data_IF_405041909596
#
_entry.id   IF_405041909596
#
_cell.length_a   1.000
_cell.length_b   1.000
_cell.length_c   1.000
_cell.angle_alpha   90.00
_cell.angle_beta   90.00
_cell.angle_gamma   90.00
#
_symmetry.space_group_name_H-M   'P 1'
#
loop_
_entity.id
_entity.type
_entity.pdbx_description
1 polymer ?
#
# COMPACT_ATOMS: atom_id res chain seq x y z
N UNK A 1 -26.13 22.47 -7.72
CA UNK A 1 -24.91 21.72 -8.77
C UNK A 1 -23.91 22.33 -8.04
N UNK A 2 -22.37 21.47 -8.07
CA UNK A 2 -21.22 21.63 -7.33
C UNK A 2 -19.95 21.93 -8.25
N UNK A 3 -18.97 22.38 -7.11
CA UNK A 3 -17.80 23.03 -8.26
C UNK A 3 -16.78 22.23 -7.28
N UNK A 4 -15.87 21.35 -8.10
CA UNK A 4 -14.67 20.43 -7.75
C UNK A 4 -13.19 20.64 -8.36
N UNK A 5 -12.78 21.63 -7.36
CA UNK A 5 -11.57 21.89 -7.74
C UNK A 5 -10.88 20.63 -7.70
N UNK A 6 -9.40 20.38 -8.48
CA UNK A 6 -9.19 19.09 -8.30
C UNK A 6 -7.33 19.28 -8.75
N UNK A 7 -6.65 18.72 -7.58
CA UNK A 7 -5.43 19.29 -7.18
C UNK A 7 -4.25 17.74 -7.38
N UNK A 8 -3.07 17.94 -8.27
CA UNK A 8 -2.23 16.52 -7.76
C UNK A 8 -1.11 17.41 -7.36
N UNK A 9 -0.12 15.89 -6.72
CA UNK A 9 1.26 16.15 -6.46
C UNK A 9 2.41 16.17 -7.55
N UNK A 10 1.60 15.57 -8.52
CA UNK A 10 1.92 15.22 -10.33
C UNK A 10 1.67 16.15 -11.12
N UNK A 11 2.68 16.87 -11.17
CA UNK A 11 1.98 18.07 -12.54
C UNK A 11 1.66 17.02 -13.92
N UNK A 12 0.58 17.90 -14.56
CA UNK A 12 -0.12 17.43 -15.64
C UNK A 12 -0.71 15.91 -15.24
N UNK A 13 -1.27 15.35 -14.34
CA UNK A 13 -2.04 14.41 -13.79
C UNK A 13 -3.50 14.68 -14.64
N UNK A 14 -4.08 13.39 -15.52
CA UNK A 14 -5.31 13.62 -16.35
C UNK A 14 -6.04 13.40 -15.45
N UNK A 15 -7.46 14.17 -15.39
CA UNK A 15 -8.36 13.98 -14.45
C UNK A 15 -9.84 13.20 -15.28
N UNK A 16 -10.63 12.04 -14.69
CA UNK A 16 -11.33 11.84 -15.57
C UNK A 16 -12.82 11.46 -14.47
N UNK A 17 -13.93 12.23 -14.52
CA UNK A 17 -15.06 12.34 -13.99
C UNK A 17 -15.88 11.43 -14.79
N UNK A 18 -16.37 10.07 -14.10
CA UNK A 18 -17.93 9.45 -14.28
C UNK A 18 -17.32 9.01 -15.78
N UNK A 19 -15.89 8.85 -15.81
CA UNK A 19 -15.05 8.18 -17.48
C UNK A 19 -14.99 9.39 -18.32
N UNK A 20 -15.60 10.66 -18.37
CA UNK A 20 -14.91 12.00 -18.82
C UNK A 20 -14.18 12.43 -18.77
N UNK A 21 -13.57 12.78 -19.69
CA UNK A 21 -11.88 13.80 -19.41
C UNK A 21 -12.57 15.08 -19.10
N UNK A 22 -12.13 15.75 -18.05
CA UNK A 22 -12.26 16.82 -17.27
C UNK A 22 -11.10 17.96 -17.70
N UNK A 23 -10.39 17.18 -17.48
CA UNK A 23 -8.80 17.90 -18.04
C UNK A 23 -7.50 17.58 -16.98
N UNK A 24 -5.95 18.38 -17.36
CA UNK A 24 -5.15 17.99 -16.29
C UNK A 24 -4.94 19.09 -15.23
N UNK A 25 -4.71 18.26 -14.03
CA UNK A 25 -4.45 18.82 -12.56
C UNK A 25 -3.43 20.00 -12.38
N UNK A 26 -3.81 21.46 -12.32
CA UNK A 26 -4.70 21.79 -11.49
C UNK A 26 -5.96 22.12 -12.17
N UNK A 27 -7.28 21.06 -12.16
CA UNK A 27 -8.21 21.75 -12.79
C UNK A 27 -9.91 22.00 -12.20
N UNK A 28 -10.49 22.70 -12.63
CA UNK A 28 -11.74 22.93 -12.00
C UNK A 28 -13.53 21.97 -12.55
N UNK A 29 -13.95 21.54 -12.47
CA UNK A 29 -14.84 20.67 -12.97
C UNK A 29 -15.93 21.46 -12.25
N UNK A 30 -16.95 22.48 -13.35
CA UNK A 30 -18.19 23.46 -12.83
C UNK A 30 -19.23 22.40 -12.92
N UNK A 31 -20.34 23.25 -12.55
CA UNK A 31 -22.12 22.31 -12.78
C UNK A 31 -21.97 20.74 -12.58
N UNK A 32 -20.91 20.12 -11.97
CA UNK A 32 -21.34 18.80 -11.21
C UNK A 32 -22.60 18.53 -10.78
N UNK A 33 -23.45 17.25 -11.09
CA UNK A 33 -24.74 17.13 -10.23
C UNK A 33 -24.58 16.65 -8.87
N UNK A 34 -25.64 17.15 -8.15
CA UNK A 34 -25.24 16.64 -6.43
C UNK A 34 -25.13 14.68 -6.52
N UNK A 35 -24.61 13.91 -6.00
CA UNK A 35 -24.74 12.57 -5.77
C UNK A 35 -22.91 12.03 -6.06
N UNK A 36 -22.90 10.55 -6.08
CA UNK A 36 -22.17 9.95 -5.97
C UNK A 36 -21.32 9.91 -7.20
N UNK A 37 -20.07 10.34 -7.75
CA UNK A 37 -19.10 10.35 -9.07
C UNK A 37 -17.92 9.10 -8.76
N UNK A 38 -17.30 9.23 -9.93
CA UNK A 38 -16.35 8.17 -10.18
C UNK A 38 -15.38 9.24 -10.64
N UNK A 39 -13.81 9.33 -9.62
CA UNK A 39 -12.78 10.35 -9.88
C UNK A 39 -11.65 9.04 -9.90
N UNK A 40 -11.21 9.32 -11.75
CA UNK A 40 -10.05 8.63 -12.23
C UNK A 40 -9.21 10.11 -12.18
N UNK A 41 -7.58 9.70 -11.67
CA UNK A 41 -6.91 10.31 -11.62
C UNK A 41 -5.10 9.42 -12.64
N UNK A 42 -4.72 9.97 -13.61
CA UNK A 42 -3.87 9.43 -14.03
C UNK A 42 -2.86 10.20 -14.30
N UNK A 43 -1.61 9.57 -14.07
CA UNK A 43 0.19 10.04 -14.47
C UNK A 43 0.86 9.56 -14.53
N UNK A 44 1.60 9.74 -16.00
CA UNK A 44 2.68 9.23 -16.26
C UNK A 44 4.02 8.41 -14.74
N UNK A 45 4.25 7.34 -15.06
CA UNK A 45 4.93 6.61 -13.92
C UNK A 45 4.48 6.78 -12.65
N UNK A 46 3.33 6.80 -12.43
CA UNK A 46 2.65 6.25 -11.51
C UNK A 46 1.12 5.58 -11.41
N UNK A 47 1.11 4.63 -10.26
CA UNK A 47 -0.36 3.82 -10.19
C UNK A 47 -1.40 5.03 -10.18
N UNK A 48 -2.58 4.65 -10.99
CA UNK A 48 -4.11 5.63 -11.34
C UNK A 48 -4.39 5.63 -9.99
N UNK A 49 -5.04 6.98 -9.90
CA UNK A 49 -6.04 6.54 -8.68
C UNK A 49 -7.04 6.75 -9.02
N UNK A 50 -8.23 5.77 -8.46
CA UNK A 50 -9.29 5.15 -8.55
C UNK A 50 -10.37 5.86 -6.95
N UNK A 51 -11.21 6.83 -7.13
CA UNK A 51 -12.46 7.18 -5.99
C UNK A 51 -13.86 7.03 -5.96
N UNK A 52 -14.48 6.67 -4.96
CA UNK A 52 -15.80 7.58 -5.16
C UNK A 52 -16.14 8.26 -4.55
N UNK A 53 -16.57 9.44 -5.08
CA UNK A 53 -16.85 11.04 -4.42
C UNK A 53 -18.16 11.42 -4.28
N UNK A 54 -18.70 11.81 -3.44
CA UNK A 54 -19.82 12.08 -2.44
C UNK A 54 -19.94 14.01 -3.25
N UNK A 55 -20.49 14.48 -4.08
CA UNK A 55 -20.36 15.68 -4.74
C UNK A 55 -21.91 16.20 -4.05
N UNK A 56 -21.53 17.31 -3.00
CA UNK A 56 -23.06 18.15 -3.09
C UNK A 56 -22.67 19.76 -3.29
N UNK A 57 -23.55 20.43 -3.02
CA UNK A 57 -23.88 22.06 -3.58
C UNK A 57 -22.87 22.92 -3.44
N UNK A 58 -22.04 23.40 -4.02
CA UNK A 58 -21.06 24.56 -3.61
C UNK A 58 -19.53 23.75 -4.44
N UNK A 59 -18.69 24.44 -3.75
CA UNK A 59 -17.37 23.83 -3.92
C UNK A 59 -16.61 23.15 -2.84
N UNK A 60 -15.44 22.69 -3.52
CA UNK A 60 -14.91 21.64 -2.63
C UNK A 60 -13.48 21.23 -3.38
N UNK A 61 -12.75 21.48 -2.76
CA UNK A 61 -11.13 21.34 -3.03
C UNK A 61 -10.95 19.66 -3.14
N UNK A 62 -9.62 19.10 -3.59
CA UNK A 62 -9.99 17.62 -3.92
C UNK A 62 -8.21 17.33 -4.61
N UNK A 63 -7.33 17.00 -3.63
CA UNK A 63 -5.84 16.71 -3.33
C UNK A 63 -5.53 15.30 -3.82
N UNK A 64 -5.10 15.09 -4.92
CA UNK A 64 -4.90 13.52 -5.38
C UNK A 64 -3.17 13.34 -5.20
N UNK A 65 -3.02 12.85 -4.45
CA UNK A 65 -1.40 11.99 -3.73
C UNK A 65 -1.20 11.16 -4.30
N UNK A 66 -0.01 10.70 -5.88
CA UNK A 66 0.68 10.17 -6.51
C UNK A 66 1.70 9.74 -5.42
N UNK A 67 2.54 10.78 -4.82
CA UNK A 67 3.93 10.08 -4.06
C UNK A 67 3.61 10.05 -2.82
N UNK A 68 2.52 9.80 -1.99
CA UNK A 68 1.97 9.31 -0.93
C UNK A 68 1.93 7.85 -0.79
N UNK A 69 2.60 7.00 -0.16
CA UNK A 69 2.58 5.52 0.24
C UNK A 69 1.54 5.33 1.02
N UNK A 70 0.96 4.53 1.05
CA UNK A 70 -0.25 4.03 1.79
C UNK A 70 -0.22 2.01 1.83
N UNK A 71 0.03 2.03 2.72
CA UNK A 71 0.01 0.35 2.86
C UNK A 71 -0.65 -0.30 4.19
N UNK A 72 -1.36 -0.85 4.37
CA UNK A 72 -2.13 -1.71 5.71
C UNK A 72 -2.24 -3.08 5.36
N UNK A 73 -1.36 -4.14 5.62
CA UNK A 73 -1.51 -5.48 4.84
C UNK A 73 -1.45 -6.30 6.34
N UNK A 74 -2.14 -7.40 6.22
CA UNK A 74 -2.12 -8.27 7.50
C UNK A 74 -2.00 -9.31 6.63
N UNK A 75 -1.24 -10.78 6.72
CA UNK A 75 -1.17 -11.92 6.57
C UNK A 75 -0.97 -13.19 7.77
N UNK A 76 -1.97 -13.82 7.81
CA UNK A 76 -1.61 -15.03 8.72
C UNK A 76 -0.24 -15.73 8.25
N UNK A 77 0.57 -16.26 8.92
CA UNK A 77 1.61 -17.24 8.63
C UNK A 77 1.92 -18.14 9.76
N UNK A 78 3.09 -19.42 9.44
CA UNK A 78 3.84 -20.25 10.17
C UNK A 78 4.59 -19.82 9.98
N UNK A 79 5.77 -19.77 11.10
CA UNK A 79 7.39 -19.79 11.29
C UNK A 79 7.72 -20.62 11.31
N UNK A 80 8.59 -21.67 10.78
CA UNK A 80 8.83 -22.22 10.90
C UNK A 80 10.74 -22.27 11.47
N UNK A 81 10.76 -23.08 12.84
CA UNK A 81 11.98 -23.12 13.52
C UNK A 81 12.41 -24.40 13.17
N UNK A 82 13.93 -24.24 13.67
CA UNK A 82 14.68 -25.49 13.16
C UNK A 82 14.39 -26.87 14.26
N UNK A 83 13.23 -26.63 15.09
CA UNK A 83 12.26 -27.75 15.84
C UNK A 83 11.15 -26.88 16.10
N UNK A 84 10.38 -27.86 15.36
CA UNK A 84 8.09 -27.16 16.13
C UNK A 84 8.19 -25.88 14.59
N UNK A 85 7.25 -25.52 14.86
CA UNK A 85 6.88 -23.87 14.05
C UNK A 85 5.82 -23.06 15.54
N UNK A 86 5.66 -21.94 14.84
CA UNK A 86 4.78 -20.87 15.86
C UNK A 86 3.84 -20.33 14.70
N UNK A 87 2.61 -19.82 14.64
CA UNK A 87 1.81 -19.13 14.26
C UNK A 87 1.66 -17.63 14.80
N UNK A 88 1.47 -17.17 13.54
CA UNK A 88 1.19 -15.24 13.64
C UNK A 88 0.89 -14.81 12.83
N UNK A 89 0.67 -13.01 12.72
CA UNK A 89 0.46 -12.32 11.47
C UNK A 89 2.33 -11.53 11.56
N UNK A 90 2.26 -11.56 9.66
CA UNK A 90 2.82 -10.16 9.37
C UNK A 90 1.76 -8.95 9.36
N UNK A 91 2.23 -7.80 9.82
CA UNK A 91 1.94 -6.89 9.50
C UNK A 91 2.92 -5.67 9.07
N UNK A 92 2.04 -4.88 7.84
CA UNK A 92 3.07 -4.03 6.88
C UNK A 92 2.50 -2.41 7.07
N UNK A 93 2.86 -1.85 7.88
CA UNK A 93 2.57 -0.39 7.57
C UNK A 93 3.62 0.24 6.77
N UNK A 94 3.01 1.69 6.64
CA UNK A 94 4.15 2.57 5.99
C UNK A 94 5.15 3.27 7.18
N UNK A 95 4.81 2.64 8.69
CA UNK A 95 6.09 2.37 9.83
C UNK A 95 7.35 1.33 9.66
N UNK A 96 6.92 0.06 8.86
CA UNK A 96 7.47 -0.53 8.69
C UNK A 96 7.07 -2.26 8.84
N UNK A 97 7.82 -3.29 8.91
CA UNK A 97 7.24 -4.60 9.38
C UNK A 97 7.63 -5.04 10.39
N UNK A 98 6.41 -5.82 11.05
CA UNK A 98 6.17 -6.21 12.75
C UNK A 98 5.68 -7.55 12.23
N UNK A 99 5.91 -8.76 13.05
CA UNK A 99 5.29 -10.33 13.37
C UNK A 99 4.81 -10.42 14.14
N UNK A 100 3.74 -10.42 14.49
CA UNK A 100 2.81 -10.30 15.93
C UNK A 100 2.69 -12.37 16.15
N UNK A 101 2.85 -12.44 17.31
CA UNK A 101 2.90 -14.06 17.55
C UNK A 101 2.89 -13.96 19.19
N UNK A 102 2.14 -15.24 20.00
CA UNK A 102 2.05 -15.21 21.13
C UNK A 102 3.21 -15.53 21.91
N UNK A 103 4.97 -16.15 21.42
CA UNK A 103 6.01 -15.85 21.43
C UNK A 103 6.63 -14.79 21.56
N UNK A 104 6.71 -13.99 22.49
CA UNK A 104 7.42 -12.62 22.97
C UNK A 104 8.72 -12.87 22.25
N UNK A 105 9.68 -13.51 22.37
CA UNK A 105 11.00 -14.09 21.78
C UNK A 105 11.66 -13.85 20.25
N UNK A 106 10.30 -14.31 20.12
CA UNK A 106 9.74 -14.61 18.19
C UNK A 106 9.76 -13.45 18.02
N UNK A 107 8.88 -12.66 18.23
CA UNK A 107 8.13 -11.28 17.77
C UNK A 107 9.58 -9.80 17.06
N UNK A 108 8.94 -9.11 16.07
CA UNK A 108 10.09 -7.92 15.85
C UNK A 108 8.68 -6.85 15.54
N UNK A 109 9.20 -5.97 15.91
CA UNK A 109 8.77 -4.67 14.90
C UNK A 109 9.91 -3.65 14.33
N UNK A 110 9.91 -3.85 12.86
CA UNK A 110 11.36 -2.69 12.64
C UNK A 110 10.72 -1.98 11.11
N UNK A 111 11.70 -1.08 10.90
CA UNK A 111 11.53 -0.43 9.60
C UNK A 111 11.59 -0.33 8.60
N UNK A 112 11.33 -0.54 7.50
CA UNK A 112 11.59 -1.32 6.10
C UNK A 112 13.29 -1.06 5.97
N UNK A 113 14.17 -0.03 6.30
CA UNK A 113 15.33 0.15 6.32
C UNK A 113 16.03 -0.92 6.68
N UNK A 114 15.61 -1.58 8.04
CA UNK A 114 16.38 -2.09 8.92
C UNK A 114 15.61 -4.05 8.30
N UNK A 115 14.95 -3.92 7.05
CA UNK A 115 14.51 -5.24 6.73
C UNK A 115 15.64 -5.69 5.27
N UNK A 116 16.49 -6.15 6.02
CA UNK A 116 17.57 -6.45 5.53
C UNK A 116 17.59 -7.51 4.06
N UNK A 117 16.82 -8.51 4.23
CA UNK A 117 16.31 -9.58 3.05
C UNK A 117 14.91 -9.34 2.93
N UNK A 118 14.20 -9.88 1.82
CA UNK A 118 12.66 -9.84 1.93
C UNK A 118 12.24 -10.42 0.44
N UNK A 119 12.33 -11.57 0.56
CA UNK A 119 12.80 -12.53 -0.56
C UNK A 119 11.63 -13.85 -0.81
N UNK A 120 10.56 -13.85 -2.03
CA UNK A 120 9.58 -14.65 -2.21
C UNK A 120 10.26 -16.00 -2.85
N UNK A 121 9.90 -17.19 -2.32
CA UNK A 121 11.06 -18.48 -2.92
C UNK A 121 9.09 -18.70 -3.29
N UNK A 122 9.24 -18.65 -4.61
CA UNK A 122 7.86 -19.71 -5.16
C UNK A 122 7.71 -20.94 -5.38
N UNK A 123 9.37 -21.71 -5.64
CA UNK A 123 9.59 -22.88 -5.67
C UNK A 123 8.76 -23.93 -3.98
N UNK A 124 9.28 -23.09 -2.96
CA UNK A 124 9.58 -23.75 -1.49
C UNK A 124 8.11 -23.16 -0.81
N UNK A 125 7.69 -22.02 -1.61
CA UNK A 125 6.13 -21.20 -0.94
C UNK A 125 6.50 -20.48 0.10
N UNK A 126 7.82 -19.90 0.30
CA UNK A 126 8.31 -19.38 1.94
C UNK A 126 8.80 -17.94 1.17
N UNK A 127 8.01 -17.23 1.99
CA UNK A 127 8.59 -15.63 2.31
C UNK A 127 9.85 -15.74 3.67
N UNK A 128 11.00 -15.37 3.48
CA UNK A 128 12.30 -15.43 3.78
C UNK A 128 12.53 -13.83 3.81
N UNK A 129 12.34 -13.35 5.53
CA UNK A 129 12.41 -12.02 6.38
C UNK A 129 13.68 -11.94 6.72
N UNK A 130 14.73 -10.94 6.64
CA UNK A 130 15.88 -10.74 7.55
C UNK A 130 16.57 -9.61 7.97
N UNK A 131 15.83 -9.36 9.48
CA UNK A 131 16.39 -8.04 10.10
C UNK A 131 17.71 -8.06 10.71
N UNK A 132 17.95 -6.50 10.13
CA UNK A 132 19.15 -6.64 10.23
C UNK A 132 19.63 -6.61 11.78
N UNK A 133 20.55 -6.76 11.99
CA UNK A 133 21.39 -7.43 13.33
C UNK A 133 20.54 -8.10 14.00
N UNK A 134 19.33 -9.00 13.15
CA UNK A 134 18.47 -9.87 13.94
C UNK A 134 18.55 -11.51 13.00
N UNK A 135 17.69 -11.59 13.54
CA UNK A 135 17.14 -13.02 13.30
C UNK A 135 16.70 -13.20 11.69
N UNK A 136 17.00 -14.64 10.83
CA UNK A 136 16.24 -14.43 9.47
C UNK A 136 15.05 -15.52 10.04
N UNK A 137 13.65 -15.11 9.55
CA UNK A 137 12.70 -15.82 9.24
C UNK A 137 12.23 -16.48 8.29
N UNK A 138 12.00 -17.75 8.19
CA UNK A 138 10.93 -18.28 6.95
C UNK A 138 9.81 -18.38 7.43
N UNK A 139 8.52 -17.86 6.28
CA UNK A 139 6.71 -18.02 6.50
C UNK A 139 6.87 -18.74 5.44
N UNK A 140 5.33 -19.62 6.04
CA UNK A 140 4.82 -20.10 5.24
C UNK A 140 3.10 -20.03 5.29
N UNK A 141 2.30 -19.70 4.17
CA UNK A 141 0.93 -19.67 4.50
C UNK A 141 0.66 -21.11 5.28
N UNK A 142 -0.15 -20.30 6.19
CA UNK A 142 -1.12 -21.84 7.03
C UNK A 142 -2.08 -23.17 6.44
N UNK A 143 -2.43 -22.57 5.22
CA UNK A 143 -2.93 -23.42 4.59
C UNK A 143 -2.55 -24.22 3.61
N UNK A 144 -1.13 -23.77 3.38
CA UNK A 144 -0.31 -24.62 2.11
C UNK A 144 -0.54 -23.23 0.65
N UNK A 145 -1.10 -22.48 0.64
CA UNK A 145 -1.38 -21.70 -0.51
C UNK A 145 0.06 -20.70 -0.85
N UNK A 146 0.55 -20.60 -1.78
CA UNK A 146 1.31 -19.31 -1.83
C UNK A 146 0.73 -18.16 -2.45
N UNK A 147 -0.56 -18.23 -3.00
CA UNK A 147 -0.84 -17.03 -3.81
C UNK A 147 -1.13 -15.54 -2.46
N UNK A 148 -1.17 -15.81 -1.02
CA UNK A 148 -1.32 -14.60 -0.29
C UNK A 148 0.22 -14.05 0.52
N UNK A 149 1.04 -15.45 0.23
CA UNK A 149 2.17 -15.26 0.66
C UNK A 149 2.83 -14.16 -0.88
N UNK A 150 2.59 -13.91 -1.76
CA UNK A 150 2.88 -13.36 -3.09
C UNK A 150 2.26 -12.42 -3.05
N UNK A 151 0.98 -12.31 -2.93
CA UNK A 151 0.36 -11.02 -2.77
C UNK A 151 0.80 -10.07 -1.90
N UNK A 152 0.78 -10.27 -0.69
CA UNK A 152 1.81 -9.63 0.47
C UNK A 152 3.08 -9.47 0.33
N UNK A 153 3.95 -10.26 -0.02
CA UNK A 153 5.64 -10.08 -0.58
C UNK A 153 5.43 -8.62 -1.74
N UNK A 154 4.83 -8.60 -3.03
CA UNK A 154 4.07 -8.06 -3.55
C UNK A 154 3.80 -6.41 -3.47
N UNK A 155 2.85 -6.15 -2.83
CA UNK A 155 2.60 -4.99 -2.14
C UNK A 155 3.41 -4.51 -1.23
N UNK A 156 3.93 -5.18 -0.24
CA UNK A 156 4.82 -4.21 0.71
C UNK A 156 6.22 -4.17 0.29
N UNK A 157 6.90 -5.19 -0.79
CA UNK A 157 7.95 -4.84 -1.24
C UNK A 157 7.82 -3.42 -2.60
N UNK A 158 6.70 -3.42 -2.82
CA UNK A 158 6.45 -2.12 -3.71
C UNK A 158 6.16 -1.05 -2.27
N UNK A 159 5.86 -1.25 -1.94
CA UNK A 159 5.79 0.26 -0.96
C UNK A 159 6.73 0.29 -0.12
N UNK A 160 7.98 -0.43 -0.02
CA UNK A 160 9.02 -0.33 0.72
C UNK A 160 10.34 0.56 -0.13
N UNK A 161 10.13 -0.22 -1.63
CA UNK A 161 11.02 0.16 -2.70
C UNK A 161 10.47 2.20 -2.55
N UNK A 162 9.26 2.29 -3.08
CA UNK A 162 9.01 3.84 -2.94
C UNK A 162 9.20 4.45 -1.70
N UNK A 163 9.37 4.11 -0.44
CA UNK A 163 9.74 4.79 0.45
C UNK A 163 11.18 5.14 0.93
N UNK A 164 12.00 4.02 -0.17
CA UNK A 164 13.17 4.13 0.11
C UNK A 164 13.92 5.10 -1.36
N UNK A 165 13.06 5.60 -1.87
CA UNK A 165 12.95 6.64 -2.99
C UNK A 165 12.84 7.92 -2.34
N UNK A 166 12.29 7.59 -1.67
CA UNK A 166 11.86 9.41 -0.90
C UNK A 166 10.40 9.83 -1.01
N UNK A 167 9.19 8.79 -1.61
CA UNK A 167 8.09 8.81 -1.55
C UNK A 167 7.46 9.16 -0.02
N UNK A 168 6.40 10.13 0.54
CA UNK A 168 6.35 10.61 1.39
C UNK A 168 5.26 9.54 2.24
N UNK A 169 5.26 8.75 3.19
CA UNK A 169 4.44 7.89 4.15
C UNK A 169 2.86 8.83 3.83
N UNK A 170 1.97 7.80 4.10
CA UNK A 170 0.46 8.41 4.38
C UNK A 170 0.67 8.90 6.05
N UNK A 171 0.26 9.41 6.29
CA UNK A 171 -0.45 10.13 7.95
C UNK A 171 -1.39 9.41 8.30
N UNK A 172 -1.64 9.07 9.50
CA UNK A 172 -2.58 8.06 9.97
C UNK A 172 -3.55 9.48 9.87
#
# INVERSE_FOLDING_TARGET
>A
MGTLRIESDVPGAQVFLDRQFVGTAPVTAENVKPGTHQLNVSAEGFEGVARTIDVEAGARDLMVRFKEVRIDSRLAVVHKHRMGSCTGALVATVQGLRYETADKDDQFAVSFADVETFIIDYTEKNLRVKVRKGKQYNFTDPDGSADKLFVFHRDVDKARQRLAKGDTPASN
#
